data_IF_718490051652
#
_entry.id   IF_718490051652
#
_cell.length_a   1.000
_cell.length_b   1.000
_cell.length_c   1.000
_cell.angle_alpha   90.00
_cell.angle_beta   90.00
_cell.angle_gamma   90.00
#
_symmetry.space_group_name_H-M   'P 1'
#
loop_
_entity.id
_entity.type
_entity.pdbx_description
1 polymer ?
#
# COMPACT_ATOMS: atom_id res chain seq x y z
N UNK A 1 -4.26 -1.17 8.58
CA UNK A 1 -3.91 -2.34 8.64
C UNK A 1 -2.75 -2.83 9.22
N UNK A 2 -2.38 -3.76 9.32
CA UNK A 2 -0.51 -4.53 9.79
C UNK A 2 0.12 -4.97 8.88
N UNK A 3 -0.77 -5.96 7.38
CA UNK A 3 -0.68 -7.20 6.79
C UNK A 3 1.12 -6.39 6.64
N UNK A 4 1.34 -5.53 5.82
CA UNK A 4 2.43 -5.19 5.78
C UNK A 4 3.80 -5.62 6.18
N UNK A 5 3.32 -4.89 7.85
CA UNK A 5 4.22 -5.46 8.63
C UNK A 5 4.65 -6.98 8.68
N UNK A 6 3.16 -7.69 8.78
CA UNK A 6 3.18 -9.00 9.40
C UNK A 6 4.14 -9.89 8.02
N UNK A 7 4.12 -9.54 6.63
CA UNK A 7 4.08 -10.47 5.90
C UNK A 7 5.34 -10.33 5.58
N UNK A 8 6.43 -9.23 5.42
CA UNK A 8 7.69 -8.41 5.27
C UNK A 8 8.37 -8.62 6.90
N UNK A 9 7.94 -9.76 7.67
CA UNK A 9 8.32 -9.56 9.39
C UNK A 9 8.93 -8.38 9.66
N UNK A 10 8.48 -7.38 10.12
CA UNK A 10 9.22 -6.06 10.70
C UNK A 10 8.34 -5.55 12.06
N UNK A 11 9.32 -4.17 12.16
CA UNK A 11 8.19 -3.61 13.39
C UNK A 11 7.53 -2.64 12.64
N UNK A 12 7.24 -1.84 13.28
CA UNK A 12 6.07 -0.34 12.67
C UNK A 12 7.57 0.24 12.13
N UNK A 13 8.14 0.74 13.08
CA UNK A 13 9.35 1.17 12.40
C UNK A 13 10.50 1.20 11.43
N UNK A 14 10.80 -0.03 11.51
CA UNK A 14 11.02 -0.65 10.46
C UNK A 14 10.82 -0.84 9.18
N UNK A 15 9.06 -0.66 9.05
CA UNK A 15 8.21 -0.46 7.93
C UNK A 15 8.27 0.85 7.66
N UNK A 16 8.39 1.45 8.15
CA UNK A 16 8.83 2.96 8.05
C UNK A 16 10.28 3.35 7.26
N UNK A 17 11.35 3.35 7.70
CA UNK A 17 12.19 3.15 7.53
C UNK A 17 12.54 2.59 5.84
N UNK A 18 11.79 1.19 5.46
CA UNK A 18 11.79 0.60 4.17
C UNK A 18 11.39 1.44 3.20
N UNK A 19 10.13 2.22 3.21
CA UNK A 19 9.27 2.81 2.74
C UNK A 19 10.44 4.36 2.73
N UNK A 20 11.42 4.65 3.43
CA UNK A 20 12.27 5.89 3.06
C UNK A 20 13.18 5.32 1.99
N UNK A 21 13.42 4.52 1.83
CA UNK A 21 14.69 3.61 1.05
C UNK A 21 14.17 3.99 -0.26
N UNK A 22 13.42 3.79 -0.58
CA UNK A 22 13.00 4.27 -2.01
C UNK A 22 12.24 5.61 -2.13
N UNK A 23 11.93 5.97 -3.82
CA UNK A 23 11.12 6.92 -3.98
C UNK A 23 9.58 7.28 -3.86
N UNK A 24 9.20 8.26 -4.04
CA UNK A 24 7.53 8.30 -4.06
C UNK A 24 7.51 7.74 -5.38
N UNK A 25 6.28 6.93 -5.40
CA UNK A 25 5.42 6.00 -6.36
C UNK A 25 6.24 4.55 -6.39
N UNK A 26 7.00 4.36 -5.39
CA UNK A 26 7.20 2.55 -5.56
C UNK A 26 7.73 2.49 -6.60
N UNK A 27 8.83 2.45 -7.23
CA UNK A 27 8.94 2.24 -8.31
C UNK A 27 8.22 2.09 -9.16
N UNK A 28 6.80 2.75 -9.38
CA UNK A 28 5.60 1.98 -10.20
C UNK A 28 4.91 1.07 -9.54
N UNK A 29 5.10 0.29 -8.40
CA UNK A 29 4.11 -0.69 -7.75
C UNK A 29 3.15 0.33 -7.15
N UNK A 30 1.66 -0.05 -7.01
CA UNK A 30 0.44 0.73 -6.38
C UNK A 30 -0.70 -0.23 -5.64
N UNK A 31 -0.62 -0.04 -4.34
CA UNK A 31 -1.61 -0.60 -3.77
C UNK A 31 -2.99 -0.14 -3.43
N UNK A 32 -4.06 -1.00 -4.13
CA UNK A 32 -5.46 -0.35 -3.88
C UNK A 32 -5.92 -1.43 -2.39
N UNK A 33 -6.25 -0.82 -1.00
CA UNK A 33 -5.97 -1.54 0.38
C UNK A 33 -7.22 -2.00 0.72
N UNK A 34 -8.02 -2.66 -0.53
CA UNK A 34 -9.34 -3.34 -0.21
C UNK A 34 -9.23 -4.79 0.42
N UNK A 35 -8.73 -4.45 1.23
CA UNK A 35 -8.33 -6.16 2.17
C UNK A 35 -9.84 -6.59 2.89
N UNK A 36 -10.71 -5.89 2.78
CA UNK A 36 -12.00 -6.18 3.71
C UNK A 36 -13.03 -5.75 2.89
N UNK A 37 -13.09 -5.75 1.58
CA UNK A 37 -14.11 -4.50 0.50
C UNK A 37 -13.46 -3.53 1.50
N UNK A 38 -14.39 -2.12 0.70
CA UNK A 38 -14.64 -0.65 0.99
C UNK A 38 -16.13 -0.14 1.07
N UNK A 39 -16.13 0.77 2.23
CA UNK A 39 -17.04 1.95 1.87
C UNK A 39 -17.45 2.92 1.36
N UNK A 40 -16.23 3.78 0.57
CA UNK A 40 -15.62 4.37 -0.10
C UNK A 40 -14.85 4.63 -1.26
N UNK A 41 -15.04 3.76 -2.51
CA UNK A 41 -16.71 3.53 -2.99
C UNK A 41 -17.64 2.25 -2.65
N UNK A 42 -18.27 2.49 -2.27
CA UNK A 42 -19.03 1.46 -2.17
C UNK A 42 -18.58 0.07 -3.03
N UNK A 43 -18.25 -0.89 -2.36
CA UNK A 43 -17.59 -2.00 -2.95
C UNK A 43 -17.55 -3.16 -2.13
N UNK A 44 -18.56 -3.83 -1.65
CA UNK A 44 -18.52 -4.53 0.02
C UNK A 44 -17.43 -6.20 -0.61
N UNK A 45 -17.29 -6.09 -1.58
CA UNK A 45 -16.66 -7.46 -2.09
C UNK A 45 -15.60 -7.31 -2.50
N UNK A 46 -14.99 -6.26 -2.58
CA UNK A 46 -13.66 -5.70 -3.48
C UNK A 46 -12.57 -6.48 -2.69
N UNK A 47 -11.33 -6.85 -2.92
CA UNK A 47 -10.18 -7.42 -2.50
C UNK A 47 -8.95 -6.41 -2.58
N UNK A 48 -7.91 -6.60 -1.73
CA UNK A 48 -6.81 -5.33 -2.12
C UNK A 48 -6.12 -6.27 -3.69
N UNK A 49 -5.70 -5.02 -4.16
CA UNK A 49 -4.75 -5.21 -5.47
C UNK A 49 -3.47 -4.76 -5.38
N UNK A 50 -2.51 -5.16 -5.65
CA UNK A 50 -0.70 -5.13 -6.05
C UNK A 50 -0.80 -4.87 -7.88
N UNK A 51 -0.78 -3.87 -7.89
CA UNK A 51 -0.63 -3.43 -9.84
C UNK A 51 1.18 -3.06 -10.00
N UNK A 52 1.34 -3.48 -11.05
CA UNK A 52 3.22 -3.08 -11.60
C UNK A 52 3.54 -3.49 -11.17
N UNK A 53 4.10 -4.68 -10.66
CA UNK A 53 5.09 -5.18 -9.80
C UNK A 53 6.18 -6.02 -11.24
N UNK A 54 6.94 -5.84 -11.05
CA UNK A 54 8.26 -6.66 -12.24
C UNK A 54 9.29 -7.39 -11.37
N UNK A 55 10.02 -8.08 -11.99
CA UNK A 55 10.83 -8.76 -11.20
C UNK A 55 12.67 -7.39 -10.66
N UNK A 56 12.72 -6.16 -11.53
CA UNK A 56 13.44 -4.99 -10.87
C UNK A 56 12.53 -4.18 -9.70
N UNK A 57 11.22 -3.96 -9.32
CA UNK A 57 10.96 -3.40 -8.87
C UNK A 57 10.19 -4.31 -7.31
N UNK A 58 10.24 -5.48 -7.44
CA UNK A 58 9.38 -6.40 -5.90
C UNK A 58 10.85 -6.35 -5.24
N UNK A 59 10.71 -5.38 -4.18
CA UNK A 59 11.71 -5.28 -3.01
C UNK A 59 10.94 -5.32 -1.94
N UNK A 60 11.59 -5.13 -0.98
CA UNK A 60 10.68 -4.89 0.37
C UNK A 60 10.48 -3.37 0.51
N UNK A 61 11.57 -2.62 0.19
CA UNK A 61 11.71 -1.01 0.45
C UNK A 61 10.10 -0.52 -0.12
N UNK A 62 10.05 -1.09 -1.67
CA UNK A 62 8.95 -0.70 -2.98
C UNK A 62 7.63 -0.99 -1.90
N UNK A 63 7.65 -2.84 -1.65
CA UNK A 63 6.25 -3.11 -0.90
C UNK A 63 5.60 -2.18 0.33
N UNK A 64 6.85 -1.76 1.31
CA UNK A 64 6.84 -1.35 2.20
C UNK A 64 6.27 0.35 1.53
N UNK A 65 6.59 0.82 0.55
CA UNK A 65 6.37 2.18 0.54
C UNK A 65 4.84 2.52 -0.45
N UNK A 66 4.95 1.33 -1.14
CA UNK A 66 3.57 1.27 -1.53
C UNK A 66 1.92 0.57 -0.53
N UNK A 67 2.58 0.17 0.34
CA UNK A 67 1.69 0.43 1.45
C UNK A 67 1.34 1.44 2.00
N UNK A 68 2.25 2.53 2.32
CA UNK A 68 2.26 3.73 3.01
C UNK A 68 1.59 4.90 1.70
N UNK A 69 1.68 4.42 0.45
CA UNK A 69 1.17 5.51 -0.64
C UNK A 69 -0.63 4.80 -0.65
N UNK A 70 -0.21 3.21 -1.07
CA UNK A 70 -2.21 3.02 -1.16
C UNK A 70 -2.65 3.33 0.00
N UNK A 71 -2.37 3.74 1.61
CA UNK A 71 -3.36 3.92 2.68
C UNK A 71 -3.57 5.44 2.56
N UNK A 72 -2.59 6.32 1.68
CA UNK A 72 -2.55 7.48 1.98
C UNK A 72 -3.44 8.21 0.47
N UNK A 73 -3.57 7.44 -1.06
CA UNK A 73 -4.16 7.67 -1.84
C UNK A 73 -5.92 7.06 -1.35
N UNK A 74 -6.23 6.20 -0.47
CA UNK A 74 -7.63 5.52 0.02
C UNK A 74 -7.91 7.18 0.88
N UNK A 75 -7.48 6.78 1.75
CA UNK A 75 -7.60 8.71 2.77
C UNK A 75 -8.06 9.43 1.71
N UNK A 76 -7.00 10.11 0.43
CA UNK A 76 -7.42 11.03 -0.63
C UNK A 76 -8.82 10.99 -1.22
N UNK A 77 -8.78 9.72 -1.70
CA UNK A 77 -10.42 9.17 -1.74
C UNK A 77 -11.46 9.39 -1.26
N UNK A 78 -11.38 9.50 -0.02
CA UNK A 78 -12.58 9.55 0.90
C UNK A 78 -12.48 10.85 1.24
N UNK A 79 -11.82 11.59 1.14
CA UNK A 79 -11.46 13.19 1.17
C UNK A 79 -12.01 14.04 -0.35
N UNK A 80 -11.77 13.44 -0.95
CA UNK A 80 -12.36 13.56 -2.30
C UNK A 80 -13.58 13.54 -2.59
N UNK A 81 -14.46 12.33 -2.13
CA UNK A 81 -15.72 12.30 -2.29
C UNK A 81 -16.70 12.62 -0.95
N UNK A 82 -16.41 13.89 -0.09
CA UNK A 82 -16.98 14.51 0.97
C UNK A 82 -17.63 15.63 -0.23
#
# INVERSE_FOLDING_TARGET
QDYFRKILNVSFEELGTLAERTQPGAQGITLVPYFQGERTPNLPYATAHIAGLTSHNFTRENLARAAYEGLACLMRGALEAL
#
